data_IF_433743296585
#
_entry.id   IF_433743296585
#
_cell.length_a   1.000
_cell.length_b   1.000
_cell.length_c   1.000
_cell.angle_alpha   90.00
_cell.angle_beta   90.00
_cell.angle_gamma   90.00
#
_symmetry.space_group_name_H-M   'P 1'
#
loop_
_entity.id
_entity.type
_entity.pdbx_description
1 polymer ?
#
# COMPACT_ATOMS: atom_id res chain seq x y z
N UNK A 1 -4.79 24.87 21.78
CA UNK A 1 -4.46 23.47 21.22
C UNK A 1 -4.43 22.62 21.97
N UNK A 2 -5.42 21.19 21.81
CA UNK A 2 -5.85 20.86 22.75
C UNK A 2 -4.78 19.51 22.22
N UNK A 3 -3.39 18.98 22.70
CA UNK A 3 -2.33 18.20 22.83
C UNK A 3 -3.19 16.85 23.06
N UNK A 4 -3.52 15.97 21.98
CA UNK A 4 -4.05 14.85 22.02
C UNK A 4 -3.29 14.01 22.47
N UNK A 5 -3.71 13.02 23.26
CA UNK A 5 -2.77 11.88 24.00
C UNK A 5 -2.63 10.75 23.28
N UNK A 6 -1.01 11.03 22.56
CA UNK A 6 -0.97 9.57 21.58
C UNK A 6 -1.13 8.55 22.46
N UNK A 7 -1.16 7.16 21.89
CA UNK A 7 -1.63 5.97 22.46
C UNK A 7 0.09 4.75 22.00
N UNK A 8 0.57 4.64 22.68
CA UNK A 8 1.39 3.57 22.87
C UNK A 8 1.73 3.12 21.37
N UNK A 9 0.48 2.56 21.11
CA UNK A 9 0.15 1.67 19.63
C UNK A 9 0.63 2.68 18.52
N UNK A 10 0.70 3.69 18.52
CA UNK A 10 0.92 5.03 17.41
C UNK A 10 2.38 5.06 17.31
N UNK A 11 2.97 4.42 18.26
CA UNK A 11 4.90 4.87 18.32
C UNK A 11 5.33 3.93 17.01
N UNK A 12 6.34 4.27 16.05
CA UNK A 12 6.88 3.43 15.08
C UNK A 12 8.26 2.83 15.77
N UNK A 13 8.76 1.45 15.51
CA UNK A 13 9.73 0.69 15.82
C UNK A 13 10.61 1.41 16.59
N UNK A 14 11.32 2.55 15.94
CA UNK A 14 12.65 3.02 16.11
C UNK A 14 11.98 4.36 17.67
N UNK A 15 10.72 5.01 17.44
CA UNK A 15 10.53 5.57 18.96
C UNK A 15 9.92 4.32 19.89
N UNK A 16 9.52 2.93 19.83
CA UNK A 16 9.14 2.04 20.73
C UNK A 16 10.82 1.66 21.28
N UNK A 17 12.03 1.79 20.50
CA UNK A 17 13.15 1.03 21.14
C UNK A 17 13.60 2.30 21.56
N UNK A 18 13.78 3.40 21.37
CA UNK A 18 13.93 4.88 22.24
C UNK A 18 13.33 5.30 23.52
N UNK A 19 11.70 4.83 23.63
CA UNK A 19 10.90 5.10 24.55
C UNK A 19 11.52 3.67 25.49
N UNK A 20 11.89 2.41 24.96
CA UNK A 20 12.03 0.96 25.59
C UNK A 20 13.33 1.26 26.51
N UNK A 21 14.50 1.94 25.80
CA UNK A 21 15.85 2.55 26.68
C UNK A 21 15.30 3.76 27.94
N UNK A 22 14.70 4.65 27.75
CA UNK A 22 13.93 5.73 28.37
C UNK A 22 13.49 5.02 29.99
N UNK A 23 12.31 3.81 29.46
CA UNK A 23 11.49 3.21 30.56
C UNK A 23 12.66 2.06 30.85
N UNK A 24 13.19 1.72 30.59
CA UNK A 24 14.77 0.41 31.37
C UNK A 24 15.49 1.48 32.22
N UNK A 25 15.72 2.49 31.21
CA UNK A 25 16.60 3.81 32.49
C UNK A 25 15.83 4.27 33.25
N UNK A 26 14.38 4.27 33.43
CA UNK A 26 14.22 5.16 34.66
C UNK A 26 13.83 3.79 36.04
N UNK A 27 13.26 2.50 35.26
CA UNK A 27 13.31 1.04 36.47
C UNK A 27 14.48 1.33 37.01
N UNK A 28 15.95 1.18 36.62
CA UNK A 28 17.32 1.36 36.94
C UNK A 28 17.03 2.15 38.00
N UNK A 29 16.79 3.37 37.89
CA UNK A 29 16.47 3.98 38.81
C UNK A 29 15.67 3.89 40.19
N UNK A 30 15.11 3.87 39.62
CA UNK A 30 13.82 3.23 40.97
C UNK A 30 14.55 2.27 41.50
N UNK A 31 15.07 1.50 41.04
CA UNK A 31 15.75 0.32 41.95
C UNK A 31 17.08 0.77 42.57
N UNK A 32 17.99 2.05 42.01
CA UNK A 32 19.16 2.76 42.74
C UNK A 32 18.43 3.49 43.65
N UNK A 33 16.93 3.78 43.78
CA UNK A 33 16.70 4.46 44.88
C UNK A 33 16.02 3.66 45.70
N UNK A 34 16.08 2.29 46.10
CA UNK A 34 14.87 1.51 46.71
C UNK A 34 13.96 1.67 47.13
N UNK A 35 13.19 1.73 45.81
CA UNK A 35 11.56 1.76 45.68
C UNK A 35 11.47 0.49 45.13
N UNK A 36 10.62 -0.01 46.62
CA UNK A 36 9.86 -1.21 46.36
C UNK A 36 9.01 -1.60 44.93
N UNK A 37 9.68 -2.94 44.74
CA UNK A 37 8.93 -3.60 43.31
C UNK A 37 7.73 -3.80 43.23
N UNK A 38 6.91 -4.00 44.44
CA UNK A 38 5.31 -3.98 44.57
C UNK A 38 4.96 -2.72 45.07
N UNK A 39 5.41 -1.28 44.67
CA UNK A 39 5.45 -0.01 44.44
C UNK A 39 4.43 0.05 43.03
N UNK A 40 2.92 0.20 42.81
CA UNK A 40 2.14 0.46 41.79
C UNK A 40 2.61 1.12 40.59
N UNK A 41 3.82 2.34 40.86
CA UNK A 41 3.90 3.11 39.83
C UNK A 41 5.16 1.95 39.24
N UNK A 42 5.38 1.36 39.97
CA UNK A 42 6.90 -0.03 39.84
C UNK A 42 6.35 -1.10 38.62
N UNK A 43 4.99 -1.53 39.26
CA UNK A 43 4.24 -2.46 38.90
C UNK A 43 3.75 -1.70 37.40
N UNK A 44 2.97 -0.61 37.65
CA UNK A 44 2.61 -0.17 35.74
C UNK A 44 4.00 0.14 34.82
N UNK A 45 4.98 0.82 35.11
CA UNK A 45 6.09 1.04 34.24
C UNK A 45 6.71 -0.65 34.24
N UNK A 46 6.69 -1.87 34.65
CA UNK A 46 6.97 -2.68 34.17
C UNK A 46 6.12 -3.53 33.63
N UNK A 47 4.84 -3.24 33.48
CA UNK A 47 3.47 -3.93 33.24
C UNK A 47 4.09 -3.26 31.33
N UNK A 48 4.03 -1.70 31.19
CA UNK A 48 4.84 -1.47 30.01
C UNK A 48 5.90 -1.70 29.19
N UNK A 49 6.94 -1.80 29.97
CA UNK A 49 7.54 -2.28 29.52
C UNK A 49 7.73 -3.78 28.96
N UNK A 50 6.72 -4.64 29.84
CA UNK A 50 6.58 -5.98 28.98
C UNK A 50 5.59 -6.04 28.31
N UNK A 51 4.60 -5.18 27.72
CA UNK A 51 3.77 -5.20 26.65
C UNK A 51 4.82 -4.39 26.01
N UNK A 52 5.86 -3.56 26.03
CA UNK A 52 6.51 -3.05 24.47
C UNK A 52 7.69 -4.31 24.45
N UNK A 53 8.04 -5.12 25.05
CA UNK A 53 9.17 -6.27 25.23
C UNK A 53 8.53 -7.13 23.97
N UNK A 54 7.11 -7.45 24.26
CA UNK A 54 6.27 -8.55 23.70
C UNK A 54 5.89 -8.16 22.68
N UNK A 55 5.72 -7.06 21.85
CA UNK A 55 5.22 -6.22 20.73
C UNK A 55 6.49 -7.25 19.95
N UNK A 56 6.05 -8.29 19.02
CA UNK A 56 6.93 -8.70 17.96
C UNK A 56 6.34 -7.79 16.54
N UNK A 57 7.55 -7.16 15.97
CA UNK A 57 7.29 -6.75 14.54
C UNK A 57 7.16 -7.75 13.45
N UNK A 58 6.52 -7.65 12.63
CA UNK A 58 5.73 -8.45 11.65
C UNK A 58 6.20 -8.26 10.12
N UNK A 59 7.25 -8.21 9.64
CA UNK A 59 7.33 -7.25 8.05
C UNK A 59 6.47 -8.19 7.87
N UNK A 60 6.12 -6.88 6.54
CA UNK A 60 4.78 -7.24 5.51
C UNK A 60 5.15 -8.42 4.80
N UNK A 61 6.45 -9.39 4.45
CA UNK A 61 7.00 -10.41 3.64
C UNK A 61 6.37 -11.34 4.74
N UNK A 62 6.12 -11.25 6.08
CA UNK A 62 5.92 -12.42 6.68
C UNK A 62 4.04 -12.71 6.87
N UNK A 63 3.58 -12.06 6.02
CA UNK A 63 1.94 -11.72 6.30
C UNK A 63 1.68 -12.45 5.17
N UNK A 64 0.70 -13.42 5.96
CA UNK A 64 -0.11 -14.58 5.52
C UNK A 64 -1.82 -14.27 5.13
N UNK A 65 -2.38 -15.35 4.29
CA UNK A 65 -3.53 -15.31 4.35
C UNK A 65 -3.99 -15.44 6.02
N UNK A 66 -3.41 -16.46 6.91
CA UNK A 66 -3.84 -16.77 8.41
C UNK A 66 -3.68 -15.25 9.15
N UNK A 67 -2.71 -14.81 9.04
CA UNK A 67 -2.41 -13.50 9.59
C UNK A 67 -3.62 -12.73 9.32
N UNK A 68 -4.25 -12.07 7.73
CA UNK A 68 -5.39 -11.94 7.61
C UNK A 68 -6.45 -11.99 8.73
N UNK A 69 -6.33 -13.96 8.57
CA UNK A 69 -7.79 -14.23 9.23
C UNK A 69 -8.11 -13.83 10.40
N UNK A 70 -6.70 -14.13 11.56
CA UNK A 70 -6.93 -13.75 13.32
C UNK A 70 -6.82 -12.16 13.02
N UNK A 71 -6.86 -11.47 12.18
CA UNK A 71 -7.08 -9.95 12.01
C UNK A 71 -8.61 -9.61 11.85
N UNK A 72 -9.26 -10.32 11.06
CA UNK A 72 -10.56 -10.69 11.23
C UNK A 72 -10.91 -10.01 9.69
N UNK A 73 -9.98 -10.00 9.02
CA UNK A 73 -10.02 -9.59 7.61
C UNK A 73 -10.53 -10.97 6.35
N UNK A 74 -11.78 -10.58 5.82
CA UNK A 74 -12.07 -11.53 4.82
C UNK A 74 -11.59 -10.87 4.00
N UNK A 75 -11.54 -12.45 3.12
CA UNK A 75 -11.09 -11.99 1.51
C UNK A 75 -12.39 -12.58 0.53
N UNK A 76 -12.41 -11.64 -0.42
CA UNK A 76 -13.74 -11.82 -1.25
C UNK A 76 -13.01 -11.56 -2.89
N UNK A 77 -13.75 -12.63 -3.69
CA UNK A 77 -13.44 -12.08 -4.69
C UNK A 77 -13.99 -10.22 -5.53
N UNK A 78 -13.80 -9.88 -6.22
CA UNK A 78 -14.47 -8.82 -7.38
C UNK A 78 -14.78 -9.37 -8.49
N UNK A 79 -15.93 -8.64 -8.83
CA UNK A 79 -16.23 -8.94 -10.23
C UNK A 79 -16.69 -7.56 -11.08
N UNK A 80 -16.67 -8.27 -12.40
CA UNK A 80 -16.83 -7.63 -13.36
C UNK A 80 -18.48 -7.11 -13.72
N UNK A 81 -18.47 -5.80 -13.56
CA UNK A 81 -19.81 -5.06 -14.73
C UNK A 81 -20.15 -5.29 -15.80
N UNK A 82 -21.77 -5.29 -16.45
CA UNK A 82 -21.20 -5.88 -17.59
C UNK A 82 -20.80 -5.72 -18.59
N UNK A 83 -20.57 -4.00 -18.44
CA UNK A 83 -19.79 -3.69 -19.35
C UNK A 83 -18.33 -2.94 -19.04
N UNK A 84 -17.51 -3.54 -17.82
CA UNK A 84 -16.48 -3.06 -17.02
C UNK A 84 -14.89 -3.63 -17.61
N UNK A 85 -15.16 -4.06 -18.77
CA UNK A 85 -13.83 -4.75 -19.41
C UNK A 85 -13.67 -4.19 -20.32
N UNK A 86 -14.74 -4.16 -21.64
CA UNK A 86 -14.93 -2.74 -22.04
C UNK A 86 -14.41 -1.60 -21.92
N UNK A 87 -15.40 -0.96 -20.78
CA UNK A 87 -14.64 0.19 -20.55
C UNK A 87 -13.89 0.64 -20.45
N UNK A 88 -13.35 0.03 -19.46
CA UNK A 88 -11.86 -0.56 -18.94
C UNK A 88 -10.79 -0.37 -20.09
N UNK A 89 -10.63 -1.11 -20.90
CA UNK A 89 -10.10 -1.57 -22.28
C UNK A 89 -10.32 0.35 -23.15
N UNK A 90 -11.20 0.97 -23.20
CA UNK A 90 -11.68 2.12 -23.78
C UNK A 90 -10.63 3.36 -23.24
N UNK A 91 -10.94 3.12 -21.93
CA UNK A 91 -10.31 4.02 -21.03
C UNK A 91 -8.99 4.15 -20.37
N UNK A 92 -8.17 3.00 -20.83
CA UNK A 92 -6.74 2.66 -21.02
C UNK A 92 -6.27 3.10 -22.30
N UNK A 93 -6.86 2.91 -23.27
CA UNK A 93 -6.73 3.64 -24.78
C UNK A 93 -7.17 4.98 -25.05
N UNK A 94 -7.23 5.82 -23.60
CA UNK A 94 -7.47 6.95 -24.34
C UNK A 94 -6.01 7.63 -23.42
N UNK A 95 -5.27 9.05 -25.07
CA UNK A 95 -3.90 9.55 -24.68
C UNK A 95 -4.70 10.85 -24.21
N UNK A 96 -4.17 11.53 -22.96
CA UNK A 96 -3.69 12.70 -23.48
C UNK A 96 -3.04 13.46 -23.97
N UNK A 97 -3.31 14.60 -24.36
CA UNK A 97 -1.80 15.49 -25.63
C UNK A 97 -0.51 15.83 -24.24
N UNK A 98 0.12 15.78 -25.36
CA UNK A 98 1.77 15.19 -24.80
C UNK A 98 2.13 14.40 -23.90
N UNK A 99 1.05 13.53 -23.65
CA UNK A 99 1.32 12.06 -22.74
C UNK A 99 1.92 10.98 -23.49
N UNK A 100 2.15 9.81 -23.22
CA UNK A 100 2.95 8.86 -23.51
C UNK A 100 1.64 7.93 -24.04
N UNK A 101 1.44 7.69 -25.58
CA UNK A 101 0.68 7.10 -26.51
C UNK A 101 0.69 5.18 -25.93
N UNK A 102 -0.46 4.74 -26.49
CA UNK A 102 -0.19 3.02 -26.31
C UNK A 102 0.76 2.38 -27.11
N UNK A 103 0.84 3.12 -27.77
CA UNK A 103 2.00 2.22 -29.20
C UNK A 103 3.27 2.91 -28.31
N UNK A 104 3.58 3.55 -28.07
CA UNK A 104 4.90 4.05 -27.71
C UNK A 104 5.47 3.35 -26.67
N UNK A 105 4.43 2.71 -25.53
CA UNK A 105 4.53 2.30 -24.13
C UNK A 105 4.45 0.42 -25.30
N UNK A 106 4.05 0.19 -25.93
CA UNK A 106 3.95 -1.39 -26.62
C UNK A 106 5.47 -1.12 -26.83
N UNK A 107 6.25 -0.33 -27.98
CA UNK A 107 7.32 -0.45 -28.08
C UNK A 107 8.62 -0.78 -26.93
N UNK A 108 8.23 0.05 -25.76
CA UNK A 108 9.12 0.44 -24.47
C UNK A 108 8.87 -1.08 -24.12
N UNK A 109 7.62 -1.90 -23.95
CA UNK A 109 7.30 -2.86 -23.56
C UNK A 109 8.24 -4.21 -24.36
N UNK A 110 8.36 -3.77 -25.32
CA UNK A 110 8.73 -5.03 -26.47
C UNK A 110 10.41 -4.86 -25.98
N UNK A 111 11.19 -3.76 -25.87
CA UNK A 111 12.46 -3.24 -25.45
C UNK A 111 12.52 -3.89 -24.19
N UNK A 112 11.73 -4.49 -22.97
CA UNK A 112 11.96 -4.62 -22.38
C UNK A 112 11.88 -5.97 -22.10
N UNK A 113 11.04 -6.84 -22.98
CA UNK A 113 11.17 -8.58 -22.96
C UNK A 113 11.93 -8.57 -23.55
N UNK A 114 12.63 -8.19 -24.86
CA UNK A 114 13.86 -8.19 -25.91
C UNK A 114 15.23 -7.78 -24.80
N UNK A 115 15.69 -7.64 -23.61
CA UNK A 115 17.00 -6.54 -23.39
C UNK A 115 17.13 -6.85 -21.90
N UNK A 116 15.83 -6.83 -21.35
CA UNK A 116 16.02 -7.50 -19.61
C UNK A 116 15.23 -8.73 -19.55
N UNK A 117 15.82 -9.79 -18.30
CA UNK A 117 15.49 -10.39 -18.06
C UNK A 117 14.53 -10.46 -16.84
N UNK A 118 13.12 -10.83 -16.64
CA UNK A 118 12.15 -10.62 -16.08
C UNK A 118 12.29 -12.07 -14.94
N UNK A 119 13.46 -12.43 -14.64
CA UNK A 119 13.11 -13.62 -13.72
C UNK A 119 13.59 -12.96 -12.29
N UNK A 120 14.03 -11.89 -12.27
CA UNK A 120 14.53 -11.06 -10.88
C UNK A 120 13.67 -10.40 -10.52
N UNK A 121 13.04 -9.69 -9.89
CA UNK A 121 12.35 -8.66 -9.28
C UNK A 121 12.61 -7.17 -10.20
N UNK A 122 13.94 -6.94 -9.58
CA UNK A 122 14.65 -5.55 -10.77
C UNK A 122 13.66 -5.72 -12.06
N UNK A 123 13.85 -6.60 -12.66
CA UNK A 123 13.69 -6.96 -13.87
C UNK A 123 11.62 -6.99 -14.33
N UNK A 124 11.22 -7.41 -13.61
CA UNK A 124 9.94 -7.10 -13.56
C UNK A 124 9.73 -5.64 -12.57
N UNK A 125 10.46 -5.22 -12.29
CA UNK A 125 9.66 -3.75 -11.59
C UNK A 125 10.57 -2.68 -13.19
N UNK A 126 11.43 -3.02 -14.04
CA UNK A 126 11.51 -2.09 -15.00
C UNK A 126 10.05 -2.51 -16.35
N UNK A 127 9.93 -2.75 -16.15
CA UNK A 127 8.59 -3.52 -17.34
C UNK A 127 7.63 -2.99 -16.20
N UNK A 128 7.09 -2.51 -14.65
CA UNK A 128 6.28 -2.56 -14.13
C UNK A 128 6.81 -0.99 -14.13
N UNK A 129 7.76 0.07 -14.12
CA UNK A 129 8.13 0.96 -14.38
C UNK A 129 7.21 1.60 -15.14
N UNK A 130 7.52 1.17 -16.79
CA UNK A 130 7.29 1.17 -17.99
C UNK A 130 5.41 1.59 -17.89
N UNK A 131 4.69 1.02 -17.22
CA UNK A 131 3.53 0.76 -17.03
C UNK A 131 3.12 1.86 -16.23
N UNK A 132 3.67 2.36 -15.18
CA UNK A 132 3.27 3.08 -14.42
C UNK A 132 3.84 4.70 -14.64
N UNK A 133 4.83 5.07 -15.94
CA UNK A 133 5.05 6.20 -16.17
C UNK A 133 4.26 5.58 -17.09
N UNK A 134 3.40 5.52 -18.23
CA UNK A 134 2.46 5.81 -18.96
C UNK A 134 1.43 6.14 -18.43
N UNK A 135 1.01 5.93 -17.34
CA UNK A 135 -0.67 6.24 -16.37
C UNK A 135 -0.05 7.13 -15.88
N UNK A 136 1.09 7.74 -14.99
CA UNK A 136 1.46 8.85 -14.80
C UNK A 136 1.16 10.16 -15.51
N UNK A 137 2.22 10.04 -16.57
CA UNK A 137 1.62 10.90 -17.91
C UNK A 137 0.79 11.03 -18.05
N UNK A 138 -0.36 10.35 -18.37
CA UNK A 138 -1.76 10.31 -18.66
C UNK A 138 -2.57 11.07 -17.69
N UNK A 139 -2.15 11.33 -16.53
CA UNK A 139 -2.75 11.73 -15.54
C UNK A 139 -2.61 13.00 -15.62
N UNK A 140 -1.73 13.94 -16.21
CA UNK A 140 -1.18 15.14 -16.00
C UNK A 140 -2.04 15.88 -16.58
N UNK A 141 -2.28 17.24 -15.89
CA UNK A 141 -3.03 18.12 -16.10
C UNK A 141 -2.72 19.58 -15.70
N UNK A 142 -3.10 20.72 -15.86
CA UNK A 142 -2.79 21.79 -15.76
C UNK A 142 -2.63 21.97 -13.80
N UNK A 143 -3.76 21.68 -13.39
CA UNK A 143 -3.74 21.50 -11.80
C UNK A 143 -3.43 20.35 -10.98
N UNK A 144 -3.49 19.24 -11.95
CA UNK A 144 -3.30 17.51 -11.19
C UNK A 144 -2.28 16.95 -11.63
N UNK A 145 -1.78 15.66 -11.30
CA UNK A 145 -0.62 15.14 -11.80
C UNK A 145 -0.34 13.99 -10.41
N UNK A 146 0.38 12.92 -11.10
CA UNK A 146 0.45 11.58 -10.42
C UNK A 146 2.06 12.01 -10.04
N UNK A 147 2.32 11.06 -9.40
CA UNK A 147 3.76 10.75 -8.43
C UNK A 147 4.07 9.29 -8.23
N UNK A 148 5.20 8.82 -8.88
CA UNK A 148 5.69 7.23 -8.33
C UNK A 148 6.78 7.32 -7.60
N UNK A 149 6.70 7.25 -6.33
CA UNK A 149 7.47 7.03 -5.25
C UNK A 149 8.08 6.09 -4.86
N UNK A 150 8.76 5.33 -5.66
CA UNK A 150 9.42 3.94 -5.29
C UNK A 150 10.00 3.74 -4.14
N UNK A 151 9.82 2.25 -3.52
CA UNK A 151 10.17 2.04 -2.01
C UNK A 151 9.96 2.73 -1.17
N UNK A 152 8.63 3.02 -0.81
CA UNK A 152 7.79 3.61 -0.19
C UNK A 152 8.07 3.09 1.35
N UNK A 153 8.79 3.90 2.37
CA UNK A 153 8.55 3.21 4.19
C UNK A 153 6.68 3.24 4.50
N UNK A 154 6.67 2.18 4.93
CA UNK A 154 5.34 2.53 5.48
C UNK A 154 5.63 2.10 7.35
N UNK A 155 5.18 3.47 7.76
CA UNK A 155 5.59 3.26 9.51
C UNK A 155 4.96 2.09 10.02
N UNK A 156 5.37 0.85 11.27
CA UNK A 156 5.19 -0.19 12.05
C UNK A 156 4.06 0.54 12.73
N UNK A 157 3.04 -0.30 12.61
CA UNK A 157 1.63 0.35 13.58
C UNK A 157 0.72 -1.09 14.38
N UNK A 158 1.06 -1.15 15.26
CA UNK A 158 -0.09 -2.29 15.88
C UNK A 158 -1.31 -1.96 15.53
N UNK A 159 -2.26 -3.09 14.94
CA UNK A 159 -3.45 -3.16 14.58
C UNK A 159 -4.15 -3.78 15.44
N UNK A 160 -5.74 -3.27 15.22
CA UNK A 160 -6.41 -3.63 16.40
C UNK A 160 -6.98 -5.23 16.83
N UNK A 161 -6.88 -6.04 17.53
CA UNK A 161 -6.64 -7.29 17.81
C UNK A 161 -5.95 -7.89 17.69
N UNK A 162 -4.65 -7.49 17.40
CA UNK A 162 -3.40 -8.30 17.49
C UNK A 162 -2.60 -7.62 18.50
N UNK A 163 -1.24 -8.33 19.04
CA UNK A 163 0.17 -7.67 19.95
C UNK A 163 1.06 -7.89 18.95
N UNK A 164 1.11 -7.60 17.61
CA UNK A 164 2.28 -7.48 17.27
C UNK A 164 2.06 -6.74 16.06
N UNK A 165 3.29 -5.51 15.63
CA UNK A 165 3.16 -4.34 15.36
C UNK A 165 3.58 -4.91 13.48
N UNK A 166 2.74 -4.24 12.52
CA UNK A 166 3.34 -4.81 10.72
C UNK A 166 3.61 -3.36 10.62
N UNK A 167 4.92 -3.64 9.21
CA UNK A 167 5.29 -2.24 8.63
C UNK A 167 6.29 -2.89 7.77
N UNK A 168 6.75 -1.99 7.02
CA UNK A 168 7.92 -1.85 6.26
C UNK A 168 8.14 -1.39 5.13
N UNK A 169 8.36 -1.61 3.67
CA UNK A 169 8.55 -0.91 2.40
C UNK A 169 8.13 -1.44 1.67
N UNK A 170 6.96 -1.13 0.92
CA UNK A 170 6.31 -1.34 -0.88
C UNK A 170 7.44 -0.64 -1.35
N UNK A 171 6.81 -1.32 -2.77
CA UNK A 171 7.73 -1.14 -4.16
C UNK A 171 7.21 0.19 -4.39
N UNK A 172 6.03 0.29 -4.67
CA UNK A 172 5.53 1.69 -4.94
C UNK A 172 4.43 2.10 -4.25
N UNK A 173 4.75 3.37 -3.95
CA UNK A 173 3.63 4.32 -4.08
C UNK A 173 2.94 5.33 -4.68
N UNK A 174 1.77 4.56 -5.42
CA UNK A 174 1.74 6.21 -6.69
C UNK A 174 0.54 6.71 -5.75
N UNK A 175 1.12 8.50 -6.11
CA UNK A 175 -0.15 9.63 -5.15
C UNK A 175 -0.89 10.52 -6.55
N UNK A 176 -1.79 10.36 -6.57
CA UNK A 176 -2.00 11.24 -7.59
C UNK A 176 -3.16 12.54 -7.13
N UNK A 177 -3.27 14.12 -7.12
CA UNK A 177 -3.70 15.11 -6.62
C UNK A 177 -2.87 16.22 -7.05
N UNK A 178 -3.25 17.51 -5.90
CA UNK A 178 -2.76 18.66 -6.61
C UNK A 178 -0.86 18.55 -6.47
N UNK A 179 -0.80 19.35 -8.04
CA UNK A 179 0.45 19.22 -8.86
C UNK A 179 1.72 20.27 -7.62
N UNK A 180 1.16 20.46 -7.18
CA UNK A 180 2.41 21.21 -5.78
C UNK A 180 3.08 20.15 -4.91
N UNK A 181 1.71 19.52 -4.29
CA UNK A 181 1.89 18.31 -3.45
C UNK A 181 2.70 17.50 -3.81
N UNK A 182 2.66 17.20 -5.43
CA UNK A 182 3.24 15.98 -6.40
C UNK A 182 4.70 16.56 -6.56
N UNK A 183 4.97 17.81 -6.69
CA UNK A 183 6.17 18.18 -6.90
C UNK A 183 6.97 18.64 -5.61
N UNK A 184 6.06 18.74 -4.27
CA UNK A 184 7.04 18.67 -3.44
C UNK A 184 7.60 17.00 -2.98
N UNK A 185 6.92 16.03 -3.21
CA UNK A 185 7.26 14.54 -3.06
C UNK A 185 8.33 14.29 -4.13
N UNK A 186 8.42 14.85 -5.00
CA UNK A 186 9.25 14.31 -5.88
C UNK A 186 11.07 14.86 -5.54
N UNK A 187 10.73 16.42 -4.99
CA UNK A 187 11.93 16.96 -3.94
C UNK A 187 12.19 16.27 -3.04
N UNK A 188 11.28 15.46 -2.18
CA UNK A 188 12.12 14.97 -1.07
C UNK A 188 10.51 14.07 -0.45
N UNK A 189 10.78 13.02 -0.88
CA UNK A 189 9.14 11.92 -0.45
C UNK A 189 9.27 11.87 1.05
N UNK A 190 10.73 12.25 1.77
CA UNK A 190 10.72 11.95 3.75
C UNK A 190 10.61 13.11 4.25
N UNK A 191 10.44 14.74 3.61
CA UNK A 191 9.61 15.37 4.19
C UNK A 191 8.37 15.71 3.94
N UNK A 192 8.01 15.60 2.38
CA UNK A 192 6.74 15.50 2.05
C UNK A 192 5.62 14.36 2.88
N UNK A 193 5.90 13.31 2.99
CA UNK A 193 4.83 12.79 3.73
C UNK A 193 5.25 12.55 5.48
N UNK A 194 6.06 13.16 5.88
CA UNK A 194 5.65 14.11 7.36
C UNK A 194 4.81 15.01 7.31
N UNK A 195 4.36 15.77 6.21
CA UNK A 195 3.19 16.64 6.35
C UNK A 195 1.77 15.87 6.18
N UNK A 196 0.89 15.97 7.09
CA UNK A 196 -0.97 15.50 6.69
C UNK A 196 -0.92 16.28 5.85
N UNK A 197 -1.00 17.11 5.73
CA UNK A 197 -1.80 18.31 5.47
C UNK A 197 -1.81 17.75 3.36
N UNK A 198 -0.15 17.13 3.07
CA UNK A 198 0.04 16.82 1.60
C UNK A 198 -0.80 15.34 1.59
N UNK A 199 -0.73 14.43 2.60
CA UNK A 199 -1.66 13.29 2.49
C UNK A 199 -3.20 13.43 2.31
N UNK A 200 -3.79 14.93 2.75
CA UNK A 200 -5.34 14.65 2.48
C UNK A 200 -5.52 15.68 0.68
N UNK A 201 -4.09 16.01 0.34
CA UNK A 201 -4.42 16.64 -0.54
C UNK A 201 -3.97 15.17 -1.81
N UNK A 202 -3.95 14.17 -1.63
CA UNK A 202 -3.43 13.09 -2.63
C UNK A 202 -4.72 11.75 -2.58
N UNK A 203 -4.47 11.29 -3.59
CA UNK A 203 -5.31 9.79 -3.28
C UNK A 203 -4.04 8.83 -3.97
N UNK A 204 -3.92 8.09 -3.10
CA UNK A 204 -2.81 7.24 -2.65
C UNK A 204 -3.01 5.42 -3.38
N UNK A 205 -2.15 4.86 -3.25
CA UNK A 205 -2.12 3.43 -4.16
C UNK A 205 -0.82 2.77 -3.62
N UNK A 206 -1.21 1.44 -3.17
CA UNK A 206 -0.20 0.64 -2.90
C UNK A 206 0.49 -0.44 -4.32
N UNK A 207 1.31 -0.46 -4.63
CA UNK A 207 1.85 -1.44 -5.88
C UNK A 207 2.94 -2.04 -5.51
N UNK A 208 2.46 -3.74 -4.85
CA UNK A 208 3.92 -4.57 -4.70
C UNK A 208 4.44 -5.37 -6.36
N UNK A 209 5.61 -5.12 -6.43
CA UNK A 209 6.39 -5.99 -7.25
C UNK A 209 5.96 -7.55 -6.82
N UNK A 210 6.44 -8.27 -7.37
CA UNK A 210 6.96 -9.99 -7.43
C UNK A 210 7.83 -10.74 -8.74
N UNK A 211 8.60 -11.13 -8.58
CA UNK A 211 9.30 -12.01 -9.09
C UNK A 211 8.08 -12.83 -9.97
N UNK A 212 8.43 -13.38 -11.24
CA UNK A 212 7.04 -14.03 -12.05
C UNK A 212 6.68 -15.25 -11.37
N UNK A 213 7.79 -16.12 -10.98
CA UNK A 213 8.15 -17.46 -10.33
C UNK A 213 7.29 -17.41 -9.06
N UNK A 214 7.51 -16.64 -8.09
CA UNK A 214 6.69 -15.76 -6.80
C UNK A 214 5.44 -15.46 -6.87
N UNK A 215 4.98 -15.29 -7.67
CA UNK A 215 3.87 -14.13 -7.99
C UNK A 215 2.83 -15.05 -7.97
N UNK A 216 2.25 -15.56 -6.70
CA UNK A 216 0.78 -15.88 -6.32
C UNK A 216 -0.14 -15.27 -5.71
N UNK A 217 -1.43 -15.25 -5.71
CA UNK A 217 -2.09 -14.19 -4.87
C UNK A 217 -2.45 -14.95 -3.43
N UNK A 218 -2.13 -15.88 -3.08
CA UNK A 218 -2.03 -16.53 -1.81
C UNK A 218 -1.36 -16.03 -0.86
N UNK A 219 0.12 -16.33 -1.45
CA UNK A 219 1.05 -15.36 -0.82
C UNK A 219 1.55 -14.01 -1.06
N UNK A 220 1.41 -12.81 -2.34
CA UNK A 220 1.43 -11.64 -2.47
C UNK A 220 0.27 -10.38 -2.37
N UNK A 221 -1.11 -11.20 -2.28
CA UNK A 221 -2.02 -10.46 -1.77
C UNK A 221 -1.82 -10.22 -0.08
N UNK A 222 -2.18 -10.73 0.54
CA UNK A 222 -1.65 -10.50 2.01
C UNK A 222 -0.40 -9.70 2.47
N UNK A 223 0.42 -9.61 1.73
CA UNK A 223 1.53 -8.55 2.17
C UNK A 223 1.09 -7.08 1.64
N UNK A 224 0.62 -6.70 0.30
CA UNK A 224 0.15 -5.67 -0.17
C UNK A 224 -1.32 -5.19 0.89
N UNK A 225 -2.11 -6.30 1.06
CA UNK A 225 -3.38 -5.92 1.94
C UNK A 225 -3.17 -5.35 2.99
N UNK A 226 -2.02 -5.98 4.24
CA UNK A 226 -1.69 -5.24 5.26
C UNK A 226 -1.33 -4.12 4.81
N UNK A 227 -0.31 -3.52 3.95
CA UNK A 227 0.21 -2.20 3.89
C UNK A 227 -1.12 -1.23 3.65
N UNK A 228 -2.10 -1.75 2.62
CA UNK A 228 -3.30 -0.78 2.77
C UNK A 228 -4.34 -0.54 3.76
N UNK A 229 -4.18 -1.74 4.80
CA UNK A 229 -5.03 -1.63 5.85
C UNK A 229 -4.54 -0.68 6.76
N UNK A 230 -3.12 -0.47 6.70
CA UNK A 230 -2.44 0.63 7.93
C UNK A 230 -2.42 1.65 7.15
N UNK A 231 -1.98 1.88 6.05
CA UNK A 231 -2.33 3.26 5.09
C UNK A 231 -4.29 3.91 5.44
N UNK A 232 -5.06 2.63 5.04
CA UNK A 232 -6.14 3.39 5.24
C UNK A 232 -6.49 3.74 6.40
N UNK A 233 -6.01 2.86 7.45
CA UNK A 233 -6.37 3.51 9.22
C UNK A 233 -5.75 4.73 9.68
N UNK A 234 -4.54 4.91 9.07
CA UNK A 234 -3.29 6.04 9.36
C UNK A 234 -4.41 7.30 8.25
N UNK A 235 -5.05 6.93 7.58
CA UNK A 235 -5.78 8.43 7.17
C UNK A 235 -7.16 8.52 7.05
N UNK A 236 -7.63 7.31 7.97
CA UNK A 236 -9.26 7.02 8.21
C UNK A 236 -9.89 7.34 7.40
N UNK A 237 -10.08 6.29 6.07
CA UNK A 237 -10.17 6.33 5.13
C UNK A 237 -11.15 4.44 5.09
N UNK A 238 -12.17 4.51 4.15
CA UNK A 238 -12.87 3.39 4.29
C UNK A 238 -12.38 2.59 3.12
N UNK A 239 -11.70 2.80 2.44
CA UNK A 239 -11.34 2.22 1.04
C UNK A 239 -9.62 2.46 0.99
N UNK A 240 -9.20 1.70 0.65
CA UNK A 240 -8.12 1.90 -0.17
C UNK A 240 -7.23 1.13 -1.30
N UNK A 241 -7.08 1.78 -1.80
CA UNK A 241 -6.55 1.00 -3.81
C UNK A 241 -5.71 0.50 -3.64
N UNK A 242 -4.74 -1.27 -4.38
CA UNK A 242 -3.92 -1.36 -4.28
C UNK A 242 -3.71 -2.75 -5.37
N UNK A 243 -2.05 -2.66 -5.85
CA UNK A 243 -2.31 -3.91 -6.87
C UNK A 243 -1.01 -4.61 -6.21
N UNK A 244 -1.12 -5.91 -6.52
CA UNK A 244 0.37 -6.87 -7.10
C UNK A 244 0.88 -7.02 -8.39
N UNK A 245 2.15 -7.09 -8.44
CA UNK A 245 2.04 -7.59 -10.15
C UNK A 245 4.01 -7.65 -10.01
N UNK A 246 3.85 -8.87 -11.39
CA UNK A 246 5.27 -9.10 -11.79
C UNK A 246 5.78 -8.48 -13.00
N UNK A 247 4.66 -7.63 -13.53
CA UNK A 247 4.73 -6.60 -14.91
C UNK A 247 3.77 -7.22 -15.65
N UNK A 248 4.31 -8.74 -15.79
CA UNK A 248 3.20 -9.84 -16.78
C UNK A 248 2.04 -10.52 -15.93
N UNK A 249 1.74 -10.47 -14.76
CA UNK A 249 0.46 -10.80 -14.13
C UNK A 249 0.16 -9.25 -13.13
N UNK A 250 -1.23 -8.75 -13.15
CA UNK A 250 -1.75 -8.25 -12.37
C UNK A 250 -2.99 -8.46 -11.03
N UNK A 251 -2.81 -8.37 -9.97
CA UNK A 251 -3.76 -8.72 -8.62
C UNK A 251 -4.56 -7.19 -8.26
N UNK A 252 -5.68 -7.35 -8.78
CA UNK A 252 -6.31 -5.79 -8.50
C UNK A 252 -6.40 -6.16 -7.29
N UNK A 253 -6.72 -5.13 -6.36
CA UNK A 253 -7.25 -5.33 -4.62
C UNK A 253 -8.31 -3.66 -4.45
N UNK A 254 -8.89 -3.86 -3.36
CA UNK A 254 -9.65 -3.24 -2.80
C UNK A 254 -9.56 -3.49 -1.47
N UNK A 255 -8.79 -2.81 -0.42
CA UNK A 255 -9.25 -2.95 0.88
C UNK A 255 -10.87 -2.18 1.19
N UNK A 256 -11.49 -2.63 2.08
CA UNK A 256 -12.88 -1.70 2.51
C UNK A 256 -13.03 -2.14 4.09
N UNK A 257 -13.30 -1.23 4.80
CA UNK A 257 -13.90 -0.98 6.19
C UNK A 257 -14.97 -0.50 6.51
N UNK A 258 -16.09 -0.99 7.05
CA UNK A 258 -17.39 -0.56 7.53
C UNK A 258 -17.07 0.90 8.12
N UNK A 259 -16.17 0.65 8.74
CA UNK A 259 -16.04 1.79 9.94
C UNK A 259 -14.30 1.86 10.01
N UNK A 260 -14.01 3.48 9.34
CA UNK A 260 -12.08 3.84 9.24
C UNK A 260 -11.83 3.73 10.28
N UNK A 261 -12.35 3.83 11.53
CA UNK A 261 -11.39 4.40 12.85
C UNK A 261 -11.13 3.18 13.56
N UNK A 262 -12.18 2.60 13.02
CA UNK A 262 -11.96 0.79 14.40
C UNK A 262 -11.95 -0.81 13.47
N UNK A 263 -11.82 -0.37 12.41
CA UNK A 263 -11.53 -1.41 11.14
C UNK A 263 -12.50 -2.44 11.63
N UNK A 264 -13.52 -1.96 11.99
CA UNK A 264 -14.93 -3.20 11.86
C UNK A 264 -15.47 -3.38 10.24
N UNK A 265 -15.90 -4.76 9.94
CA UNK A 265 -16.05 -4.79 8.70
C UNK A 265 -15.05 -5.16 8.02
N UNK A 266 -13.72 -5.53 7.80
CA UNK A 266 -12.50 -5.14 6.82
C UNK A 266 -12.70 -6.46 6.28
N UNK A 267 -12.98 -5.76 4.71
CA UNK A 267 -12.96 -7.15 3.48
C UNK A 267 -12.24 -6.68 2.79
N UNK A 268 -11.13 -7.34 2.11
CA UNK A 268 -10.19 -7.25 0.96
C UNK A 268 -10.74 -8.15 -0.12
N UNK A 269 -10.99 -7.31 -0.97
CA UNK A 269 -11.90 -7.45 -2.66
C UNK A 269 -10.57 -7.68 -3.56
N UNK A 270 -10.61 -8.85 -4.39
CA UNK A 270 -9.57 -8.58 -5.27
C UNK A 270 -10.13 -9.30 -6.63
N UNK A 271 -9.71 -9.30 -7.61
CA UNK A 271 -9.51 -9.55 -8.93
C UNK A 271 -8.59 -10.60 -9.40
N UNK A 272 -9.30 -11.59 -9.90
CA UNK A 272 -8.03 -12.73 -10.90
C UNK A 272 -7.26 -12.04 -11.68
N UNK A 273 -6.00 -12.84 -11.47
CA UNK A 273 -4.70 -12.04 -12.27
C UNK A 273 -5.12 -11.88 -13.83
N UNK A 274 -4.81 -10.41 -13.81
CA UNK A 274 -4.91 -10.65 -15.74
C UNK A 274 -3.66 -10.28 -16.10
N UNK A 275 -3.07 -11.40 -16.95
CA UNK A 275 -2.15 -11.11 -18.18
C UNK A 275 -2.18 -9.91 -18.74
N UNK A 276 -0.70 -9.60 -18.86
CA UNK A 276 -0.34 -7.98 -19.59
C UNK A 276 -0.60 -9.02 -20.91
N UNK A 277 -0.14 -10.16 -21.25
CA UNK A 277 -0.49 -10.83 -22.18
C UNK A 277 0.30 -12.64 -22.28
N UNK A 278 -0.38 -12.77 -23.78
CA UNK A 278 -0.03 -14.28 -24.03
C UNK A 278 1.05 -14.48 -24.83
N UNK A 279 1.75 -15.89 -24.90
CA UNK A 279 2.98 -15.98 -25.90
C UNK A 279 3.17 -15.54 -27.51
N UNK A 280 1.89 -15.29 -27.73
CA UNK A 280 1.66 -14.77 -29.32
C UNK A 280 1.12 -13.38 -29.63
N UNK A 281 0.52 -12.71 -28.49
CA UNK A 281 0.34 -11.34 -28.00
C UNK A 281 0.96 -10.96 -26.91
N UNK A 282 2.40 -10.38 -26.80
CA UNK A 282 2.25 -10.27 -25.15
C UNK A 282 2.04 -9.23 -24.43
N UNK A 283 0.85 -7.98 -25.63
CA UNK A 283 0.31 -7.10 -24.73
C UNK A 283 -0.93 -6.74 -25.10
N UNK A 284 -1.24 -7.85 -25.31
CA UNK A 284 -2.93 -8.01 -25.73
C UNK A 284 -4.36 -7.71 -24.80
N UNK A 285 -3.69 -7.63 -23.19
CA UNK A 285 -4.46 -6.97 -22.34
C UNK A 285 -3.78 -5.48 -21.64
N UNK A 286 -2.90 -5.38 -22.71
CA UNK A 286 -2.41 -3.27 -22.62
C UNK A 286 -3.16 -2.61 -22.15
N UNK A 287 -4.22 -2.39 -22.47
CA UNK A 287 -4.97 -1.29 -22.66
C UNK A 287 -6.03 -2.00 -21.70
N UNK A 288 -6.53 -2.73 -21.32
CA UNK A 288 -7.14 -3.46 -20.29
C UNK A 288 -6.80 -2.90 -18.63
N UNK A 289 -5.44 -2.98 -18.43
CA UNK A 289 -4.84 -2.89 -17.42
C UNK A 289 -4.67 -1.35 -17.51
N UNK A 290 -4.10 -0.70 -18.24
CA UNK A 290 -3.86 0.90 -18.23
C UNK A 290 -5.14 1.42 -17.71
N UNK A 291 -6.10 0.71 -18.28
CA UNK A 291 -7.77 1.21 -17.70
C UNK A 291 -7.49 1.16 -16.71
N UNK A 292 -7.46 -0.01 -15.93
CA UNK A 292 -8.04 -0.38 -14.70
C UNK A 292 -6.74 0.41 -13.75
N UNK A 293 -5.61 0.74 -14.25
CA UNK A 293 -4.49 1.26 -13.48
C UNK A 293 -4.70 2.74 -12.99
N UNK A 294 -5.24 3.28 -14.07
CA UNK A 294 -5.58 4.80 -14.48
C UNK A 294 -7.00 5.03 -13.31
N UNK A 295 -8.08 4.28 -13.27
CA UNK A 295 -8.57 4.47 -12.50
C UNK A 295 -8.42 4.39 -11.12
N UNK A 296 -7.47 2.90 -10.72
CA UNK A 296 -7.15 2.51 -9.40
C UNK A 296 -6.39 4.28 -8.87
N UNK A 297 -5.61 4.55 -9.30
CA UNK A 297 -4.75 6.04 -9.31
C UNK A 297 -5.72 6.98 -8.97
N UNK A 298 -6.99 7.51 -9.86
CA UNK A 298 -7.93 8.79 -9.91
C UNK A 298 -8.51 8.60 -8.73
N UNK A 299 -9.20 7.35 -8.39
CA UNK A 299 -10.24 6.90 -7.08
C UNK A 299 -9.87 6.39 -6.27
N UNK A 300 -8.48 6.22 -5.89
CA UNK A 300 -7.60 5.09 -4.98
C UNK A 300 -7.86 5.00 -3.46
N UNK A 301 -8.95 6.51 -3.37
CA UNK A 301 -9.88 5.80 -1.91
C UNK A 301 -11.36 5.86 -1.96
N UNK A 302 -12.15 5.96 -3.53
CA UNK A 302 -13.46 5.85 -3.67
C UNK A 302 -14.17 4.66 -3.60
N UNK A 303 -15.23 4.22 -2.56
CA UNK A 303 -15.73 3.19 -2.23
C UNK A 303 -15.98 2.74 -3.99
N UNK A 304 -16.75 3.49 -4.68
CA UNK A 304 -17.69 3.10 -5.53
C UNK A 304 -16.28 2.58 -6.71
N UNK A 305 -16.64 1.82 -7.16
CA UNK A 305 -15.89 0.76 -8.34
C UNK A 305 -16.02 1.06 -9.46
N UNK A 306 -15.36 1.92 -10.90
CA UNK A 306 -16.31 1.61 -12.10
C UNK A 306 -16.52 0.75 -12.80
N UNK A 307 -15.26 -0.35 -12.76
CA UNK A 307 -15.65 -1.54 -13.83
C UNK A 307 -15.75 -2.78 -12.94
N UNK A 308 -16.14 -2.73 -11.49
CA UNK A 308 -15.99 -3.95 -10.72
C UNK A 308 -17.57 -3.84 -9.83
N UNK A 309 -17.82 -4.83 -8.94
CA UNK A 309 -19.15 -4.74 -8.26
C UNK A 309 -18.24 -5.59 -7.02
N UNK A 310 -18.35 -5.31 -5.47
CA UNK A 310 -18.55 -5.98 -4.48
C UNK A 310 -18.97 -7.98 -4.63
N UNK A 311 -18.72 -9.11 -4.70
CA UNK A 311 -19.67 -9.50 -4.07
C UNK A 311 -20.11 -9.91 -3.02
N UNK A 312 -21.31 -9.87 -2.71
CA UNK A 312 -21.58 -9.53 -1.50
C UNK A 312 -22.10 -11.41 -0.89
#
# INVERSE_FOLDING_TARGET
MSNKKRKFSELSTEQTSRVMEILISCREAFDQFGIDEDDEGVKDLNSIIDKLKNTKHIPFSDVSLVTLGKMGVKIQPMEWRSNGETDAKAYGHTTVSRAISVEETKKKISDVFKFVSLESEAGCRILIDTLLIHVASNLETEKFGAVIAPEFRIESKVLERTENSFGGVVDYMLAYGDKTARDRIIKSKAFAFSDPEIYKMLQCNIYEAKPEDLFTPTTSLPQAAIAAIIKAQGLQLKTFRGCVTSGKRWVFFVYYAEDPGHGQGKTVYWLDPIPLGERHDPVVNLELILGILRDWVEHGNDTHLRFFEYLT
#
